data_IF_943279641355
#
_entry.id   IF_943279641355
#
_cell.length_a   1.000
_cell.length_b   1.000
_cell.length_c   1.000
_cell.angle_alpha   90.00
_cell.angle_beta   90.00
_cell.angle_gamma   90.00
#
_symmetry.space_group_name_H-M   'P 1'
#
loop_
_entity.id
_entity.type
_entity.pdbx_description
1 polymer ?
#
# COMPACT_ATOMS: atom_id res chain seq x y z
N UNK A 1 -30.19 -37.99 -7.88
CA UNK A 1 -28.90 -37.20 -8.07
C UNK A 1 -29.56 -35.88 -8.86
N UNK A 2 -29.46 -34.72 -7.88
CA UNK A 2 -30.26 -33.81 -8.33
C UNK A 2 -28.76 -33.10 -9.38
N UNK A 3 -29.43 -32.60 -10.54
CA UNK A 3 -28.64 -32.16 -11.75
C UNK A 3 -28.17 -30.94 -10.99
N UNK A 4 -26.95 -30.62 -10.93
CA UNK A 4 -26.03 -29.37 -10.71
C UNK A 4 -26.55 -28.44 -11.68
N UNK A 5 -26.77 -27.25 -11.26
CA UNK A 5 -26.90 -26.48 -12.70
C UNK A 5 -25.56 -25.85 -12.93
N UNK A 6 -25.30 -25.65 -14.49
CA UNK A 6 -24.30 -25.26 -15.03
C UNK A 6 -23.67 -23.63 -14.66
N UNK A 7 -22.25 -23.78 -14.58
CA UNK A 7 -21.53 -22.48 -13.81
C UNK A 7 -21.79 -21.41 -15.10
N UNK A 8 -22.16 -21.55 -16.01
CA UNK A 8 -22.64 -20.26 -16.75
C UNK A 8 -23.96 -19.68 -16.32
N UNK A 9 -25.17 -20.65 -16.17
CA UNK A 9 -26.54 -20.51 -15.72
C UNK A 9 -26.33 -19.54 -14.24
N UNK A 10 -25.69 -20.23 -13.26
CA UNK A 10 -25.14 -19.71 -11.89
C UNK A 10 -24.87 -18.30 -11.86
N UNK A 11 -23.39 -18.14 -12.99
CA UNK A 11 -23.16 -16.81 -13.15
C UNK A 11 -24.00 -15.88 -13.52
N UNK A 12 -25.37 -16.40 -14.69
CA UNK A 12 -26.18 -15.07 -15.07
C UNK A 12 -26.94 -14.72 -13.78
N UNK A 13 -27.41 -15.64 -13.01
CA UNK A 13 -28.45 -15.39 -11.87
C UNK A 13 -27.51 -14.50 -10.89
N UNK A 14 -26.34 -15.49 -10.62
CA UNK A 14 -25.40 -13.96 -9.44
C UNK A 14 -25.04 -12.34 -10.64
N UNK A 15 -24.82 -12.45 -11.68
CA UNK A 15 -24.88 -11.12 -12.25
C UNK A 15 -26.06 -10.34 -12.56
N UNK A 16 -27.01 -10.49 -12.13
CA UNK A 16 -28.59 -10.22 -11.90
C UNK A 16 -28.33 -9.56 -10.94
N UNK A 17 -27.98 -9.58 -9.55
CA UNK A 17 -27.89 -9.50 -8.15
C UNK A 17 -26.90 -7.83 -8.23
N UNK A 18 -27.56 -6.97 -8.15
CA UNK A 18 -27.60 -5.64 -8.10
C UNK A 18 -26.86 -5.30 -7.16
N UNK A 19 -26.74 -5.49 -5.76
CA UNK A 19 -26.43 -5.73 -4.66
C UNK A 19 -24.78 -6.73 -4.57
N UNK A 20 -23.90 -5.86 -3.94
CA UNK A 20 -22.75 -7.24 -4.26
C UNK A 20 -22.17 -7.41 -2.39
N UNK A 21 -22.76 -6.89 -1.60
CA UNK A 21 -23.22 -7.61 -0.67
C UNK A 21 -24.38 -8.76 -0.22
N UNK A 22 -24.88 -8.57 -1.17
CA UNK A 22 -26.17 -9.83 -1.13
C UNK A 22 -25.14 -10.99 -2.34
N UNK A 23 -24.36 -10.93 -2.97
CA UNK A 23 -23.78 -11.12 -3.99
C UNK A 23 -22.51 -11.87 -3.42
N UNK A 24 -22.06 -11.11 -2.22
CA UNK A 24 -20.86 -11.75 -1.40
C UNK A 24 -21.71 -12.68 -0.27
N UNK A 25 -22.62 -12.80 0.45
CA UNK A 25 -23.60 -13.50 0.90
C UNK A 25 -23.57 -15.16 -0.10
N UNK A 26 -23.98 -14.97 -1.19
CA UNK A 26 -23.91 -16.15 -2.38
C UNK A 26 -23.01 -16.90 -1.89
N UNK A 27 -21.70 -16.37 -2.00
CA UNK A 27 -20.08 -17.13 -1.73
C UNK A 27 -20.06 -18.09 -0.85
N UNK A 28 -21.28 -17.75 0.56
CA UNK A 28 -21.45 -18.65 1.65
C UNK A 28 -21.87 -19.67 1.67
N UNK A 29 -22.84 -20.27 0.48
CA UNK A 29 -23.89 -20.89 0.00
C UNK A 29 -23.12 -22.82 -0.40
N UNK A 30 -21.77 -22.53 -1.41
CA UNK A 30 -21.26 -23.84 -1.58
C UNK A 30 -19.87 -23.34 -1.88
N UNK A 31 -18.62 -24.20 -2.21
CA UNK A 31 -17.33 -24.07 -3.05
C UNK A 31 -17.96 -23.46 -4.62
N UNK A 32 -18.42 -24.18 -5.85
CA UNK A 32 -19.08 -23.81 -6.09
C UNK A 32 -18.98 -22.32 -6.76
N UNK A 33 -20.48 -22.18 -5.88
CA UNK A 33 -20.84 -20.20 -6.00
C UNK A 33 -19.66 -19.38 -5.86
N UNK A 34 -18.64 -19.80 -4.40
CA UNK A 34 -17.89 -18.81 -4.29
C UNK A 34 -16.59 -18.47 -4.99
N UNK A 35 -16.13 -19.58 -5.75
CA UNK A 35 -15.41 -19.99 -7.42
C UNK A 35 -16.26 -18.56 -8.24
N UNK A 36 -17.64 -18.44 -8.11
CA UNK A 36 -18.21 -17.90 -9.15
C UNK A 36 -17.95 -16.16 -8.74
N UNK A 37 -18.44 -15.92 -7.79
CA UNK A 37 -18.86 -14.90 -6.91
C UNK A 37 -17.14 -13.96 -6.85
N UNK A 38 -16.74 -14.87 -6.85
CA UNK A 38 -14.95 -14.27 -7.04
C UNK A 38 -14.60 -14.09 -8.26
N UNK A 39 -15.00 -14.49 -9.47
CA UNK A 39 -14.92 -13.93 -10.43
C UNK A 39 -15.47 -13.20 -10.75
N UNK A 40 -16.17 -12.16 -10.02
CA UNK A 40 -16.94 -11.22 -10.77
C UNK A 40 -16.35 -9.60 -10.11
N UNK A 41 -15.72 -8.86 -11.28
CA UNK A 41 -15.14 -8.03 -11.24
C UNK A 41 -15.53 -6.94 -10.43
N UNK A 42 -17.35 -6.94 -10.21
CA UNK A 42 -18.00 -6.01 -9.09
C UNK A 42 -17.50 -5.57 -7.52
N UNK A 43 -16.97 -7.45 -7.16
CA UNK A 43 -16.24 -7.20 -6.27
C UNK A 43 -14.86 -6.16 -5.14
N UNK A 44 -14.71 -5.44 -6.43
CA UNK A 44 -13.56 -4.33 -6.63
C UNK A 44 -12.45 -5.12 -6.00
N UNK A 45 -10.80 -4.81 -6.22
CA UNK A 45 -10.35 -5.50 -5.19
C UNK A 45 -9.81 -4.07 -4.14
N UNK A 46 -10.37 -3.07 -3.72
CA UNK A 46 -9.88 -2.27 -3.06
C UNK A 46 -10.81 -2.49 -2.00
N UNK A 47 -9.91 -2.64 -0.84
CA UNK A 47 -10.79 -3.40 0.82
C UNK A 47 -11.07 -1.85 1.42
N UNK A 48 -10.14 -1.15 2.09
CA UNK A 48 -10.46 0.25 2.79
C UNK A 48 -8.77 0.32 3.05
N UNK A 49 -8.49 0.69 4.23
CA UNK A 49 -7.70 1.13 4.79
C UNK A 49 -7.07 0.85 6.12
N UNK A 50 -5.63 0.94 6.38
CA UNK A 50 -5.96 0.71 7.71
C UNK A 50 -5.33 2.22 8.57
N UNK A 51 -5.50 2.47 9.33
CA UNK A 51 -4.59 3.85 10.11
C UNK A 51 -4.70 3.02 11.95
N UNK A 52 -3.72 4.02 12.62
CA UNK A 52 -2.93 4.04 14.29
C UNK A 52 -4.75 4.79 14.51
N UNK A 53 -5.54 4.09 15.32
CA UNK A 53 -6.43 4.80 16.56
C UNK A 53 -5.97 4.96 17.60
N UNK A 54 -5.97 5.66 18.15
CA UNK A 54 -5.59 6.38 19.78
C UNK A 54 -7.57 5.46 20.55
N UNK A 55 -7.00 4.52 21.51
CA UNK A 55 -8.28 3.81 22.04
C UNK A 55 -8.17 4.53 23.22
N UNK A 56 -9.33 4.51 23.86
CA UNK A 56 -9.90 5.44 24.96
C UNK A 56 -8.45 5.44 26.19
N UNK A 57 -7.62 4.66 26.24
CA UNK A 57 -6.07 4.24 27.23
C UNK A 57 -5.35 5.37 25.78
N UNK A 58 -4.06 5.42 26.42
CA UNK A 58 -2.45 5.80 26.03
C UNK A 58 -2.08 5.17 24.51
N UNK A 59 -2.55 4.18 24.60
CA UNK A 59 -2.01 3.21 23.71
C UNK A 59 -2.90 3.17 22.18
N UNK A 60 -2.21 3.39 21.21
CA UNK A 60 -2.31 3.56 19.40
C UNK A 60 -2.62 2.04 18.86
N UNK A 61 -3.90 1.48 18.26
CA UNK A 61 -3.80 0.05 17.58
C UNK A 61 -4.45 0.81 16.09
N UNK A 62 -3.53 -0.76 15.29
CA UNK A 62 -4.19 -0.09 13.89
C UNK A 62 -5.52 -1.07 13.83
N UNK A 63 -6.35 -0.12 13.16
CA UNK A 63 -7.75 0.07 13.14
C UNK A 63 -7.71 -0.09 11.06
N UNK A 64 -8.64 -1.05 10.77
CA UNK A 64 -9.43 -1.19 9.39
C UNK A 64 -10.47 -0.21 9.72
N UNK A 65 -10.39 0.38 8.65
CA UNK A 65 -11.77 0.97 8.00
C UNK A 65 -11.93 0.51 6.39
N UNK A 66 -13.50 -0.66 6.80
CA UNK A 66 -13.33 -1.04 5.36
C UNK A 66 -13.92 0.66 4.24
N UNK A 67 -13.85 -0.34 2.53
CA UNK A 67 -14.38 0.57 1.71
C UNK A 67 -15.81 0.63 1.89
N UNK A 68 -16.55 1.79 1.83
CA UNK A 68 -18.10 2.13 1.75
C UNK A 68 -18.30 0.61 0.77
N UNK A 69 -19.43 0.47 1.02
CA UNK A 69 -20.21 -0.89 -0.14
C UNK A 69 -19.64 -1.25 -1.14
N UNK A 70 -19.29 -2.24 -1.30
CA UNK A 70 -19.83 -3.68 -0.47
C UNK A 70 -18.91 -4.58 0.48
N UNK A 71 -17.88 -4.16 0.93
CA UNK A 71 -16.42 -5.01 1.70
C UNK A 71 -17.08 -4.63 3.13
N UNK A 72 -17.67 -3.66 3.32
CA UNK A 72 -18.22 -3.52 4.56
C UNK A 72 -19.42 -4.76 5.04
N UNK A 73 -19.64 -5.83 4.50
CA UNK A 73 -20.70 -6.81 4.69
C UNK A 73 -19.70 -7.93 4.92
N UNK A 74 -18.39 -8.20 4.09
CA UNK A 74 -18.05 -9.21 4.16
C UNK A 74 -16.97 -9.76 5.54
N UNK A 75 -16.49 -8.46 6.09
CA UNK A 75 -15.25 -8.48 6.97
C UNK A 75 -16.38 -8.27 8.26
N UNK A 76 -17.16 -7.82 8.34
CA UNK A 76 -18.82 -7.74 9.65
C UNK A 76 -18.28 -6.65 10.30
N UNK A 77 -19.28 -5.52 11.29
CA UNK A 77 -19.04 -4.95 12.13
C UNK A 77 -18.20 -4.83 13.10
N UNK A 78 -18.05 -5.73 13.15
CA UNK A 78 -17.08 -6.21 14.74
C UNK A 78 -15.32 -6.50 14.13
N UNK A 79 -14.94 -6.51 12.58
CA UNK A 79 -13.59 -7.18 12.38
C UNK A 79 -12.51 -5.94 12.25
N UNK A 80 -12.93 -5.30 12.74
CA UNK A 80 -12.15 -3.72 12.49
C UNK A 80 -10.75 -3.51 13.16
N UNK A 81 -10.31 -4.43 14.53
CA UNK A 81 -8.79 -4.08 15.25
C UNK A 81 -8.25 -5.38 14.34
N UNK A 82 -6.89 -4.65 14.22
CA UNK A 82 -5.46 -5.86 13.52
C UNK A 82 -5.95 -7.27 14.21
N UNK A 83 -6.17 -7.38 15.44
CA UNK A 83 -6.13 -8.57 16.12
C UNK A 83 -7.54 -9.54 16.01
N UNK A 84 -8.57 -8.58 15.22
CA UNK A 84 -9.65 -9.41 14.75
C UNK A 84 -9.05 -10.38 13.39
N UNK A 85 -8.29 -9.67 12.59
CA UNK A 85 -7.84 -10.34 11.37
C UNK A 85 -6.48 -11.23 11.55
N UNK A 86 -6.11 -11.02 12.68
CA UNK A 86 -4.64 -11.84 12.89
C UNK A 86 -4.86 -12.98 14.49
N UNK A 87 -6.17 -14.31 14.42
CA UNK A 87 -6.51 -14.67 15.63
C UNK A 87 -5.54 -15.91 15.67
N UNK A 88 -4.13 -16.22 15.25
CA UNK A 88 -3.34 -16.48 15.81
C UNK A 88 -2.71 -15.92 16.98
N UNK A 89 -2.83 -14.80 17.12
CA UNK A 89 -2.21 -14.22 18.12
C UNK A 89 -3.36 -13.66 19.39
N UNK A 90 -2.81 -14.16 20.94
CA UNK A 90 -3.58 -14.12 21.86
C UNK A 90 -2.68 -13.42 22.85
N UNK A 91 -1.88 -12.87 23.05
CA UNK A 91 -1.11 -12.08 23.43
C UNK A 91 -2.11 -10.80 23.76
N UNK A 92 -2.63 -9.95 24.70
CA UNK A 92 -3.57 -9.25 25.06
C UNK A 92 -2.39 -7.87 24.51
N UNK A 93 -2.72 -7.04 23.75
CA UNK A 93 -1.78 -5.51 23.56
C UNK A 93 -1.11 -5.93 23.14
N UNK A 94 -0.69 -7.13 22.24
CA UNK A 94 0.56 -7.47 21.17
C UNK A 94 0.82 -6.29 20.19
N UNK A 95 -0.44 -5.73 19.25
CA UNK A 95 -0.23 -4.84 18.69
C UNK A 95 -0.64 -3.27 18.98
N UNK A 96 -0.66 -2.75 20.17
CA UNK A 96 -0.42 -1.73 21.19
C UNK A 96 1.28 -0.68 20.79
N UNK A 97 0.57 0.00 20.02
CA UNK A 97 1.48 1.01 19.13
C UNK A 97 1.90 0.40 18.15
N UNK A 98 1.77 -0.79 17.16
CA UNK A 98 1.89 -0.77 16.60
C UNK A 98 1.48 0.08 14.76
N UNK A 99 2.52 0.21 13.47
CA UNK A 99 2.07 1.04 12.87
C UNK A 99 2.26 0.45 11.34
N UNK A 100 0.90 0.34 10.71
CA UNK A 100 0.93 0.17 9.77
C UNK A 100 1.94 0.85 8.59
N UNK A 101 2.49 0.15 7.61
CA UNK A 101 3.48 0.92 6.79
C UNK A 101 2.90 0.38 5.24
N UNK A 102 2.79 -0.59 4.70
CA UNK A 102 2.55 -0.38 3.61
C UNK A 102 1.57 -2.09 3.22
N UNK A 103 0.99 -1.96 2.66
CA UNK A 103 0.49 -3.43 1.82
C UNK A 103 0.17 -3.53 0.48
N UNK A 104 0.79 -5.03 0.24
CA UNK A 104 0.57 -5.43 -1.36
C UNK A 104 0.16 -6.93 -1.22
N UNK A 105 -0.54 -7.15 -2.14
CA UNK A 105 -1.10 -8.53 -2.78
C UNK A 105 -1.72 -9.39 -0.90
N UNK A 106 -2.37 -8.41 -0.86
CA UNK A 106 -2.98 -8.76 1.16
C UNK A 106 -2.14 -9.71 1.97
N UNK A 107 -0.83 -9.06 2.00
CA UNK A 107 0.33 -9.00 2.59
C UNK A 107 0.05 -7.55 3.32
N UNK A 108 0.45 -7.58 5.04
CA UNK A 108 0.73 -5.83 5.21
C UNK A 108 1.90 -6.16 6.44
N UNK A 109 2.65 -5.17 5.78
CA UNK A 109 3.82 -4.68 6.77
C UNK A 109 3.34 -3.76 8.04
N UNK A 110 4.49 -4.49 9.00
CA UNK A 110 4.00 -3.50 10.06
C UNK A 110 4.81 -3.09 11.22
N UNK A 111 5.10 -1.96 11.54
CA UNK A 111 6.48 -2.04 13.05
C UNK A 111 5.48 -1.91 13.95
N UNK A 112 5.99 -3.09 14.96
CA UNK A 112 5.46 -2.99 16.57
C UNK A 112 6.83 -2.06 17.04
N UNK A 113 5.79 -0.92 18.02
CA UNK A 113 6.73 -0.46 18.54
C UNK A 113 6.91 -0.89 19.90
N UNK A 114 7.96 -0.99 20.41
CA UNK A 114 8.69 -2.14 21.90
C UNK A 114 9.31 -0.95 22.17
N UNK A 115 9.47 -1.30 23.66
CA UNK A 115 10.25 -0.45 24.47
C UNK A 115 11.80 -0.46 24.56
N UNK A 116 12.24 -1.37 23.18
CA UNK A 116 13.42 -1.81 22.04
C UNK A 116 13.45 -0.74 21.60
N UNK A 117 14.46 -0.18 21.34
CA UNK A 117 15.03 0.86 19.87
C UNK A 117 14.29 0.53 18.59
N UNK A 118 13.74 1.01 18.05
CA UNK A 118 13.57 0.91 16.67
C UNK A 118 12.20 -0.25 16.16
N UNK A 119 12.20 -0.41 17.54
CA UNK A 119 10.62 -1.86 17.54
C UNK A 119 10.87 -2.87 16.34
N UNK A 120 9.84 -3.75 16.02
CA UNK A 120 10.26 -5.08 15.24
C UNK A 120 9.20 -4.97 14.39
N UNK A 121 9.69 -5.08 13.30
CA UNK A 121 9.05 -5.66 11.70
C UNK A 121 8.53 -6.70 11.74
N UNK A 122 7.19 -6.80 11.82
CA UNK A 122 5.94 -7.74 11.29
C UNK A 122 5.40 -8.46 10.17
N UNK A 123 5.18 -9.05 9.38
CA UNK A 123 4.38 -9.11 8.02
C UNK A 123 3.39 -10.25 8.57
N UNK A 124 2.33 -9.60 8.12
CA UNK A 124 0.63 -10.04 8.70
C UNK A 124 -0.09 -10.34 7.52
N UNK A 125 -0.17 -11.87 7.02
CA UNK A 125 -1.11 -12.32 6.01
C UNK A 125 -2.55 -11.80 6.32
N UNK A 126 -3.23 -10.98 5.41
CA UNK A 126 -4.62 -10.28 6.03
C UNK A 126 -5.55 -11.42 5.44
N UNK A 127 -5.42 -12.59 4.28
CA UNK A 127 -5.76 -13.55 4.02
C UNK A 127 -6.03 -15.23 4.62
N UNK A 128 -4.78 -15.53 4.92
CA UNK A 128 -4.11 -16.77 6.21
C UNK A 128 -4.64 -15.76 6.86
N UNK A 129 -4.87 -14.94 8.16
CA UNK A 129 -4.97 -14.22 9.18
C UNK A 129 -3.70 -14.83 10.19
N UNK A 130 -2.39 -15.08 9.51
CA UNK A 130 -0.88 -15.02 10.18
C UNK A 130 0.05 -14.13 10.18
N UNK A 131 0.39 -14.33 11.37
CA UNK A 131 1.49 -12.86 11.71
C UNK A 131 3.06 -13.41 11.53
N UNK A 132 3.84 -13.11 11.01
CA UNK A 132 5.77 -13.48 10.88
C UNK A 132 6.17 -12.57 11.05
N UNK A 133 6.92 -12.48 12.11
CA UNK A 133 8.03 -11.17 13.19
C UNK A 133 9.04 -11.57 12.06
N UNK A 134 9.73 -10.28 12.36
CA UNK A 134 10.79 -10.68 11.43
C UNK A 134 12.17 -10.54 12.49
N UNK A 135 13.65 -10.99 12.25
CA UNK A 135 14.62 -10.57 12.76
C UNK A 135 14.74 -8.95 13.07
N UNK A 136 15.15 -8.68 14.42
CA UNK A 136 15.78 -7.36 14.35
C UNK A 136 16.74 -6.87 13.46
N UNK A 137 16.11 -5.53 13.04
CA UNK A 137 16.92 -4.49 12.58
C UNK A 137 17.98 -3.91 13.41
N UNK A 138 19.31 -4.83 13.46
CA UNK A 138 20.12 -4.15 14.13
C UNK A 138 20.75 -2.33 13.55
N UNK A 139 21.02 -1.91 14.74
CA UNK A 139 22.18 -1.01 14.51
C UNK A 139 21.29 0.74 13.51
N UNK A 140 19.75 0.11 13.67
CA UNK A 140 19.11 1.61 12.47
C UNK A 140 18.04 1.58 14.13
N UNK A 141 18.36 3.55 14.13
CA UNK A 141 17.69 4.03 15.24
C UNK A 141 16.32 4.11 13.69
N UNK A 142 15.27 3.37 13.96
CA UNK A 142 13.77 3.57 12.88
C UNK A 142 13.80 4.89 13.16
N UNK A 143 13.91 6.35 12.82
CA UNK A 143 14.02 7.83 12.85
C UNK A 143 12.62 7.37 11.68
N UNK A 144 11.74 7.80 12.04
CA UNK A 144 10.94 7.39 10.83
C UNK A 144 10.67 8.31 9.28
N UNK A 145 11.55 9.32 9.94
CA UNK A 145 11.28 10.00 8.62
C UNK A 145 12.41 9.78 7.42
N UNK A 146 13.26 9.05 7.92
CA UNK A 146 14.72 8.43 6.81
C UNK A 146 14.71 7.30 6.91
N UNK A 147 13.12 6.49 6.38
CA UNK A 147 12.97 4.94 5.87
C UNK A 147 12.02 4.75 4.73
N UNK A 148 12.39 4.36 4.13
CA UNK A 148 11.48 3.87 2.70
C UNK A 148 11.35 2.20 3.03
N UNK A 149 10.18 1.90 2.26
CA UNK A 149 9.64 0.60 2.58
C UNK A 149 9.04 0.27 1.25
N UNK A 150 9.08 -1.70 0.95
CA UNK A 150 7.91 -2.07 0.27
C UNK A 150 8.02 -3.75 0.70
N UNK A 151 6.78 -4.38 0.23
CA UNK A 151 6.53 -5.48 0.17
C UNK A 151 6.70 -6.28 -1.47
N UNK A 152 7.64 -6.99 -1.38
CA UNK A 152 7.67 -7.66 -2.80
C UNK A 152 7.39 -9.30 -2.83
N UNK A 153 6.36 -9.66 -3.68
CA UNK A 153 5.79 -10.94 -3.47
C UNK A 153 6.17 -11.92 -5.16
N UNK A 154 5.84 -13.00 -5.21
CA UNK A 154 6.07 -13.92 -6.08
C UNK A 154 5.34 -13.39 -7.62
N UNK A 155 4.45 -12.80 -7.34
CA UNK A 155 3.31 -11.85 -8.47
C UNK A 155 4.12 -10.77 -8.53
N UNK A 156 4.94 -10.39 -8.22
CA UNK A 156 5.79 -9.02 -8.57
C UNK A 156 7.36 -9.67 -9.35
N UNK A 157 7.75 -10.90 -9.55
CA UNK A 157 8.64 -10.97 -10.72
C UNK A 157 7.99 -11.56 -11.75
N UNK A 158 8.54 -11.18 -13.10
CA UNK A 158 7.93 -10.73 -14.73
C UNK A 158 8.40 -12.10 -15.22
N UNK A 159 8.22 -13.10 -14.58
CA UNK A 159 8.20 -14.76 -15.26
C UNK A 159 7.25 -14.92 -16.10
N UNK A 160 6.97 -15.23 -16.69
CA UNK A 160 5.72 -16.05 -17.71
C UNK A 160 5.38 -17.19 -16.74
N UNK A 161 6.28 -17.89 -16.30
CA UNK A 161 5.84 -19.63 -16.10
C UNK A 161 4.39 -19.42 -15.07
N UNK A 162 4.06 -19.78 -15.70
CA UNK A 162 2.65 -20.24 -14.81
C UNK A 162 2.59 -21.66 -14.12
N UNK A 163 3.59 -21.94 -13.23
CA UNK A 163 3.42 -22.70 -12.01
C UNK A 163 2.92 -22.31 -11.39
N UNK A 164 1.59 -22.07 -11.19
CA UNK A 164 0.87 -21.65 -9.89
C UNK A 164 0.28 -22.38 -8.96
N UNK A 165 0.91 -23.76 -9.15
CA UNK A 165 0.54 -24.55 -7.57
C UNK A 165 2.25 -24.94 -7.10
N UNK A 166 2.42 -24.99 -5.92
CA UNK A 166 3.35 -25.00 -4.47
C UNK A 166 4.56 -24.47 -4.61
N UNK A 167 4.51 -23.17 -4.88
CA UNK A 167 5.73 -22.19 -4.16
C UNK A 167 4.79 -21.71 -2.67
N UNK A 168 5.58 -21.95 -1.54
CA UNK A 168 5.30 -21.72 -0.17
C UNK A 168 5.23 -20.09 -0.22
N UNK A 169 4.28 -19.37 0.49
CA UNK A 169 4.32 -17.49 0.82
C UNK A 169 5.21 -17.23 0.80
N UNK A 170 5.66 -17.10 -0.48
CA UNK A 170 7.12 -15.83 -0.61
C UNK A 170 6.56 -14.45 -0.56
N UNK A 171 7.41 -14.07 0.01
CA UNK A 171 7.40 -12.28 0.31
C UNK A 171 9.07 -12.09 0.47
N UNK A 172 9.46 -10.83 0.13
CA UNK A 172 10.53 -9.96 0.49
C UNK A 172 10.06 -8.65 1.36
N UNK A 173 11.27 -8.26 2.07
CA UNK A 173 10.67 -7.34 2.48
C UNK A 173 12.13 -6.29 2.21
N UNK A 174 11.94 -4.75 1.78
CA UNK A 174 13.44 -4.25 1.55
C UNK A 174 12.82 -2.88 2.46
N UNK A 175 13.80 -2.51 3.03
CA UNK A 175 13.61 -1.33 3.95
C UNK A 175 15.17 -0.48 3.12
N UNK A 176 14.67 1.04 3.08
CA UNK A 176 15.68 2.10 2.87
C UNK A 176 16.06 2.68 3.24
N UNK A 177 17.37 2.93 4.12
CA UNK A 177 17.40 3.77 5.44
C UNK A 177 18.34 5.20 4.27
N UNK A 178 18.52 6.14 4.59
CA UNK A 178 19.12 7.53 4.86
C UNK A 178 19.96 7.58 5.95
N UNK A 179 21.30 7.47 6.07
CA UNK A 179 22.11 7.71 6.91
C UNK A 179 22.74 8.82 7.22
N UNK A 180 22.96 9.87 8.31
CA UNK A 180 23.41 11.00 8.07
C UNK A 180 24.70 10.58 9.02
N UNK A 181 26.05 11.18 7.88
CA UNK A 181 27.08 11.11 8.44
C UNK A 181 27.43 12.51 9.26
N UNK A 182 28.56 12.71 9.57
CA UNK A 182 28.96 13.75 10.63
C UNK A 182 29.27 15.28 10.03
N UNK A 183 28.81 15.39 8.92
CA UNK A 183 29.55 16.81 7.75
C UNK A 183 28.80 16.73 6.54
N UNK A 184 27.34 16.62 6.06
CA UNK A 184 26.84 16.61 4.76
C UNK A 184 26.59 15.63 4.16
N UNK A 185 27.26 14.40 3.64
CA UNK A 185 27.33 13.01 3.23
C UNK A 185 26.03 12.12 3.66
N UNK A 186 25.19 11.87 2.68
CA UNK A 186 23.43 10.79 3.10
C UNK A 186 24.08 9.81 2.16
N UNK A 187 24.29 8.84 3.15
CA UNK A 187 24.42 7.25 2.27
C UNK A 187 23.24 6.15 2.42
N UNK A 188 22.94 5.84 1.77
CA UNK A 188 21.73 5.13 1.48
C UNK A 188 21.91 3.74 1.76
N UNK A 189 21.17 2.98 2.41
CA UNK A 189 21.67 1.70 2.73
C UNK A 189 20.40 0.70 2.66
N UNK A 190 20.46 -0.16 1.90
CA UNK A 190 19.42 -1.22 1.95
C UNK A 190 19.29 -2.67 2.27
N UNK A 191 18.09 -2.47 3.13
CA UNK A 191 18.55 -4.01 3.34
C UNK A 191 17.17 -4.72 2.95
N UNK A 192 17.36 -5.77 2.73
CA UNK A 192 16.47 -7.10 2.20
C UNK A 192 15.89 -8.19 3.22
N UNK A 193 14.96 -8.28 3.62
CA UNK A 193 14.79 -9.69 4.46
C UNK A 193 13.87 -10.82 3.26
N UNK A 194 14.39 -12.00 3.05
CA UNK A 194 13.51 -12.50 2.19
C UNK A 194 13.02 -13.59 3.09
N UNK A 195 11.44 -14.32 2.98
CA UNK A 195 10.86 -15.32 3.19
C UNK A 195 11.38 -16.50 2.93
N UNK A 196 11.97 -16.82 2.10
CA UNK A 196 12.68 -18.47 1.66
C UNK A 196 14.09 -17.83 2.56
N UNK A 197 14.95 -17.32 2.87
CA UNK A 197 16.17 -17.50 3.95
C UNK A 197 15.85 -17.09 4.93
N UNK A 198 16.62 -17.83 5.57
CA UNK A 198 16.08 -17.73 7.54
C UNK A 198 17.27 -17.53 8.32
N UNK A 199 18.31 -16.93 7.55
CA UNK A 199 19.37 -16.31 8.52
C UNK A 199 19.24 -14.78 8.42
N UNK A 200 18.00 -14.00 8.05
CA UNK A 200 17.89 -12.74 8.50
C UNK A 200 18.07 -11.91 7.36
N UNK A 201 18.27 -10.43 7.96
CA UNK A 201 18.57 -9.63 7.00
C UNK A 201 19.86 -9.48 5.99
N UNK A 202 19.59 -9.94 4.55
CA UNK A 202 21.06 -9.14 3.83
C UNK A 202 21.06 -7.55 3.59
N UNK A 203 22.12 -6.97 4.50
CA UNK A 203 22.22 -5.80 3.73
C UNK A 203 23.29 -5.55 2.78
N UNK A 204 22.62 -5.27 1.32
CA UNK A 204 23.63 -4.36 0.32
C UNK A 204 23.63 -2.85 0.83
N UNK A 205 24.74 -2.98 1.09
CA UNK A 205 25.77 -1.51 1.26
C UNK A 205 26.69 -1.24 -0.01
N UNK A 206 25.98 -1.21 -0.87
CA UNK A 206 26.83 -1.17 -2.34
C UNK A 206 27.41 0.39 -2.16
N UNK A 207 28.74 0.69 -2.79
CA UNK A 207 29.36 1.70 -3.32
C UNK A 207 28.41 2.50 -4.25
N UNK A 208 27.30 1.47 -4.92
CA UNK A 208 26.31 1.91 -6.25
C UNK A 208 25.10 3.15 -5.61
N UNK A 209 25.26 3.79 -4.10
CA UNK A 209 24.88 4.47 -4.04
C UNK A 209 25.38 5.96 -3.55
N UNK A 210 26.83 5.41 -3.55
CA UNK A 210 27.81 6.73 -3.40
C UNK A 210 27.93 6.73 -5.24
N UNK A 211 27.05 7.31 -5.56
CA UNK A 211 26.63 6.93 -7.25
C UNK A 211 27.27 8.48 -7.13
N UNK A 212 28.61 8.70 -8.47
CA UNK A 212 29.65 9.42 -8.77
C UNK A 212 28.85 10.93 -8.62
N UNK A 213 29.81 11.22 -7.92
CA UNK A 213 30.11 13.49 -8.30
C UNK A 213 28.64 14.42 -8.12
N UNK A 214 27.29 13.87 -7.49
CA UNK A 214 25.94 14.78 -6.74
C UNK A 214 26.12 13.87 -5.70
N UNK A 215 26.12 15.11 -4.48
CA UNK A 215 25.75 15.90 -3.44
C UNK A 215 24.17 15.92 -3.08
N UNK A 216 23.74 14.99 -3.93
CA UNK A 216 22.31 14.64 -3.84
C UNK A 216 21.80 14.39 -2.43
N UNK A 217 21.20 15.57 -1.62
CA UNK A 217 20.39 15.64 -0.96
C UNK A 217 19.21 15.17 -0.67
N UNK A 218 18.92 13.70 -0.83
CA UNK A 218 17.64 13.27 -1.03
C UNK A 218 16.33 13.23 -0.01
N UNK A 219 15.30 13.70 0.22
CA UNK A 219 14.16 13.39 0.90
C UNK A 219 13.13 12.53 0.28
N UNK A 220 12.58 11.59 1.49
CA UNK A 220 11.34 10.57 0.70
C UNK A 220 10.09 11.89 0.98
N UNK A 221 9.98 11.70 -0.56
CA UNK A 221 8.63 12.46 -0.98
C UNK A 221 7.00 11.43 -0.96
N UNK A 222 7.61 10.02 -0.17
CA UNK A 222 6.42 8.79 -0.40
C UNK A 222 7.75 7.68 0.53
N UNK A 223 7.29 7.05 1.50
CA UNK A 223 8.09 6.72 2.42
C UNK A 223 8.06 4.81 1.20
N UNK A 224 6.17 4.65 1.31
CA UNK A 224 6.40 3.43 0.29
C UNK A 224 6.86 3.29 -0.92
N UNK A 225 6.97 2.23 -1.40
CA UNK A 225 7.70 2.26 -2.41
C UNK A 225 6.05 1.83 -3.72
N UNK A 226 6.51 2.39 -4.65
CA UNK A 226 5.35 2.05 -5.58
C UNK A 226 5.71 0.54 -6.56
N UNK A 227 5.34 -0.47 -6.47
CA UNK A 227 5.98 -2.25 -7.31
C UNK A 227 5.03 -1.80 -8.26
N UNK A 228 6.06 -2.13 -9.65
CA UNK A 228 5.62 -2.22 -10.96
C UNK A 228 6.65 -2.81 -11.96
N UNK A 229 5.98 -3.51 -13.24
CA UNK A 229 7.03 -3.90 -13.86
C UNK A 229 8.04 -4.87 -13.50
N UNK A 230 7.73 -5.54 -12.37
CA UNK A 230 9.23 -6.61 -11.67
C UNK A 230 10.53 -5.64 -10.43
N UNK A 231 9.97 -4.38 -10.71
CA UNK A 231 10.78 -3.38 -9.37
C UNK A 231 10.09 -2.53 -8.73
N UNK A 232 10.46 -2.21 -7.50
CA UNK A 232 10.43 -1.16 -6.93
C UNK A 232 11.00 0.40 -7.24
N UNK A 233 9.81 1.23 -7.08
CA UNK A 233 9.96 2.87 -7.03
C UNK A 233 9.51 3.76 -6.55
N UNK A 234 10.78 4.32 -5.50
CA UNK A 234 10.88 5.50 -4.26
C UNK A 234 10.81 6.73 -4.96
N UNK A 235 9.76 7.34 -4.46
CA UNK A 235 9.49 9.17 -4.90
C UNK A 235 10.39 9.85 -3.67
N UNK A 236 11.44 10.63 -4.87
CA UNK A 236 12.47 11.47 -3.79
C UNK A 236 12.43 12.96 -3.91
N UNK A 237 12.68 13.34 -3.63
CA UNK A 237 13.31 15.01 -3.62
C UNK A 237 14.33 15.34 -3.63
N UNK A 238 15.65 15.64 -4.32
CA UNK A 238 17.22 16.17 -4.10
C UNK A 238 17.84 17.37 -4.66
N UNK A 239 18.70 17.66 -4.61
CA UNK A 239 19.77 18.58 -5.40
C UNK A 239 20.72 18.45 -6.36
N UNK A 240 20.75 18.51 -7.17
CA UNK A 240 19.82 20.28 -7.62
C UNK A 240 18.44 20.01 -7.91
N UNK A 241 17.51 20.58 -7.36
CA UNK A 241 16.27 20.70 -6.82
C UNK A 241 14.90 20.18 -8.04
N UNK A 242 15.05 19.24 -7.63
CA UNK A 242 14.06 18.24 -8.89
C UNK A 242 13.85 16.21 -7.79
N UNK A 243 12.97 16.01 -8.63
CA UNK A 243 12.21 14.82 -8.53
C UNK A 243 12.46 13.73 -9.11
N UNK A 244 13.04 12.91 -8.24
CA UNK A 244 14.15 11.41 -8.60
C UNK A 244 13.11 10.02 -8.35
N UNK A 245 13.32 9.35 -9.28
CA UNK A 245 12.47 7.65 -8.61
C UNK A 245 14.25 6.99 -8.17
N UNK A 246 14.19 6.23 -6.97
CA UNK A 246 15.05 5.52 -6.82
C UNK A 246 14.22 3.92 -6.82
N UNK A 247 15.07 2.87 -7.95
CA UNK A 247 14.46 1.84 -8.77
C UNK A 247 15.35 0.55 -7.96
N UNK A 248 14.45 -0.18 -7.87
CA UNK A 248 15.52 -1.58 -7.59
C UNK A 248 14.60 -2.41 -7.80
N UNK A 249 15.10 -3.21 -9.02
CA UNK A 249 14.54 -4.56 -9.40
C UNK A 249 14.42 -5.80 -8.68
N UNK A 250 13.56 -6.62 -8.58
CA UNK A 250 12.96 -7.39 -7.79
C UNK A 250 14.05 -8.42 -8.63
N UNK A 251 13.96 -9.16 -9.30
CA UNK A 251 14.85 -10.34 -10.03
C UNK A 251 16.22 -10.05 -10.26
N UNK A 252 17.01 -8.88 -10.53
CA UNK A 252 18.50 -8.49 -10.59
C UNK A 252 18.98 -8.19 -9.06
N UNK A 253 17.88 -7.46 -8.27
CA UNK A 253 18.56 -6.57 -7.04
C UNK A 253 19.43 -5.37 -8.04
N UNK A 254 19.17 -5.05 -8.78
CA UNK A 254 19.95 -3.81 -9.53
C UNK A 254 19.51 -2.80 -8.74
N UNK A 255 19.93 -1.89 -8.08
CA UNK A 255 19.57 -0.24 -7.60
C UNK A 255 20.22 1.01 -8.80
N UNK A 256 18.71 1.70 -9.09
CA UNK A 256 19.45 2.95 -9.89
C UNK A 256 18.56 4.00 -9.41
N UNK A 257 19.23 5.11 -10.16
CA UNK A 257 17.97 6.44 -9.60
C UNK A 257 18.45 6.76 -11.21
N UNK A 258 16.25 7.89 -10.62
CA UNK A 258 16.02 8.72 -12.24
C UNK A 258 15.79 9.56 -12.20
N UNK A 259 15.84 10.98 -12.34
CA UNK A 259 15.53 11.96 -12.85
C UNK A 259 14.02 12.08 -13.27
N UNK A 260 12.86 12.46 -12.82
CA UNK A 260 11.78 12.92 -13.70
C UNK A 260 11.98 13.74 -14.30
N UNK A 261 11.29 13.42 -15.62
CA UNK A 261 11.34 14.93 -16.55
C UNK A 261 9.94 15.02 -17.12
N UNK A 262 9.85 16.13 -17.92
CA UNK A 262 8.60 16.26 -18.74
C UNK A 262 7.45 17.04 -17.62
N UNK A 263 8.11 17.62 -16.50
CA UNK A 263 7.44 18.04 -15.68
C UNK A 263 7.25 19.24 -15.66
N UNK A 264 6.54 20.62 -16.36
CA UNK A 264 7.39 21.85 -15.94
C UNK A 264 7.43 22.04 -14.43
N UNK A 265 8.34 22.86 -14.21
CA UNK A 265 8.78 23.65 -12.88
C UNK A 265 8.21 22.82 -11.67
N UNK A 266 8.49 20.73 -11.82
CA UNK A 266 8.38 20.32 -10.67
C UNK A 266 9.24 20.54 -9.14
N UNK A 267 10.54 21.25 -9.65
CA UNK A 267 11.41 21.60 -9.07
C UNK A 267 10.89 22.80 -7.70
N UNK A 268 9.60 23.63 -8.48
CA UNK A 268 9.00 24.33 -7.43
C UNK A 268 7.81 23.54 -6.73
N UNK A 269 7.48 22.72 -6.98
CA UNK A 269 6.90 21.54 -6.76
C UNK A 269 7.50 20.80 -5.18
N UNK A 270 8.55 20.79 -5.76
CA UNK A 270 9.46 19.89 -4.90
C UNK A 270 10.19 20.93 -3.72
N UNK A 271 10.41 21.96 -3.95
CA UNK A 271 10.26 23.03 -2.83
C UNK A 271 9.09 23.12 -1.57
N UNK A 272 8.16 23.49 -2.36
CA UNK A 272 7.24 23.69 -1.71
C UNK A 272 6.57 22.76 -0.83
N UNK A 273 6.77 21.02 -1.44
CA UNK A 273 6.33 20.33 -0.44
C UNK A 273 7.61 20.26 0.73
N UNK A 274 8.43 20.21 0.05
CA UNK A 274 9.63 20.19 1.70
C UNK A 274 9.56 21.16 2.57
N UNK A 275 8.56 22.49 2.38
CA UNK A 275 8.64 23.28 3.07
C UNK A 275 7.15 23.30 3.54
N UNK A 276 6.12 22.22 3.40
CA UNK A 276 5.17 21.55 4.25
C UNK A 276 3.86 23.21 3.35
N UNK A 277 4.41 23.53 2.45
CA UNK A 277 3.40 25.12 1.84
C UNK A 277 2.72 24.21 0.80
N UNK A 278 2.86 22.83 0.34
CA UNK A 278 1.92 21.89 -0.63
C UNK A 278 1.66 20.34 -0.26
N UNK A 279 0.93 20.26 -0.65
CA UNK A 279 0.68 18.41 -0.25
C UNK A 279 1.87 17.83 -1.28
N UNK A 280 2.62 16.63 -0.87
CA UNK A 280 3.83 16.29 -1.67
C UNK A 280 3.13 15.15 -3.07
N UNK A 281 3.80 15.47 -4.34
CA UNK A 281 2.95 14.64 -4.98
C UNK A 281 3.17 12.92 -4.88
N UNK A 282 2.48 12.56 -5.25
CA UNK A 282 1.89 11.02 -4.88
C UNK A 282 2.09 10.10 -5.98
N UNK A 283 2.82 8.65 -6.02
CA UNK A 283 3.61 8.09 -7.02
C UNK A 283 2.57 6.73 -7.15
N UNK A 284 2.12 6.25 -8.13
CA UNK A 284 1.40 4.98 -8.39
C UNK A 284 1.73 4.54 -9.49
N UNK A 285 0.53 3.72 -9.61
CA UNK A 285 0.78 2.91 -10.88
C UNK A 285 -0.54 3.21 -11.37
N UNK A 286 -1.05 2.98 -13.05
CA UNK A 286 -2.33 2.97 -13.43
C UNK A 286 -2.58 1.26 -13.62
N UNK A 287 -4.25 1.30 -14.25
CA UNK A 287 -4.56 -0.22 -14.70
C UNK A 287 -3.64 -0.63 -16.22
N UNK A 288 -2.16 -0.54 -16.56
CA UNK A 288 -1.33 -0.88 -17.66
C UNK A 288 -0.53 -1.46 -16.52
N UNK A 289 -0.40 -1.33 -15.13
CA UNK A 289 1.31 -1.04 -14.47
C UNK A 289 2.39 -0.34 -15.60
N UNK A 290 1.47 1.33 -16.01
CA UNK A 290 2.65 2.64 -15.71
C UNK A 290 2.24 3.02 -14.95
N UNK A 291 3.62 4.03 -14.35
CA UNK A 291 3.91 4.54 -13.32
C UNK A 291 3.68 6.11 -13.65
N UNK A 292 2.55 6.53 -12.65
CA UNK A 292 1.78 7.51 -12.58
C UNK A 292 2.04 8.50 -11.47
N UNK A 293 2.14 9.76 -11.38
CA UNK A 293 1.82 10.85 -10.34
C UNK A 293 0.94 11.84 -10.28
N UNK A 294 0.51 11.82 -9.35
CA UNK A 294 -0.64 12.57 -8.78
C UNK A 294 0.15 13.94 -7.97
N UNK A 295 -0.94 14.97 -8.54
CA UNK A 295 0.07 16.25 -8.20
C UNK A 295 -1.39 17.50 -7.48
N UNK A 296 -1.61 16.73 -6.21
CA UNK A 296 -2.78 18.14 -5.87
C UNK A 296 -2.67 19.43 -5.98
N UNK A 297 -3.48 20.30 -7.32
CA UNK A 297 -3.47 21.78 -6.77
C UNK A 297 -3.37 22.21 -5.62
N UNK A 298 -3.51 23.76 -5.43
CA UNK A 298 -2.62 24.29 -4.42
C UNK A 298 -4.35 25.19 -4.28
N UNK A 299 -5.43 25.11 -5.43
CA UNK A 299 -6.73 25.22 -5.23
C UNK A 299 -7.24 24.23 -4.43
N UNK A 300 -7.15 22.71 -3.99
CA UNK A 300 -7.69 21.63 -3.57
C UNK A 300 -8.72 21.06 -4.31
N UNK A 301 -9.01 21.69 -5.61
CA UNK A 301 -9.85 21.28 -6.41
C UNK A 301 -9.82 20.46 -7.90
N UNK A 302 -8.53 20.74 -7.92
CA UNK A 302 -7.96 19.43 -9.26
C UNK A 302 -6.58 18.56 -8.37
N UNK A 303 -6.37 17.46 -9.41
CA UNK A 303 -5.19 16.42 -9.37
C UNK A 303 -4.84 16.49 -10.81
N UNK A 304 -3.70 16.62 -10.73
CA UNK A 304 -3.26 16.79 -11.91
C UNK A 304 -2.69 15.02 -12.06
N UNK A 305 -2.88 14.58 -13.03
CA UNK A 305 -2.69 13.22 -13.34
C UNK A 305 -1.32 13.10 -14.59
N UNK A 306 0.07 12.77 -14.08
CA UNK A 306 0.99 12.62 -14.88
C UNK A 306 1.57 11.12 -15.14
N UNK A 307 1.25 10.95 -16.11
CA UNK A 307 1.76 9.17 -16.63
C UNK A 307 3.22 9.03 -17.56
N UNK A 308 3.53 7.75 -16.79
CA UNK A 308 5.40 7.85 -17.58
C UNK A 308 4.86 6.88 -18.61
N UNK A 309 5.68 7.21 -20.12
CA UNK A 309 5.92 6.60 -21.50
C UNK A 309 6.95 5.56 -21.31
N UNK A 310 8.10 5.96 -20.59
CA UNK A 310 9.29 4.64 -20.26
C UNK A 310 9.75 4.97 -19.01
N UNK A 311 9.02 5.05 -17.85
CA UNK A 311 9.39 5.44 -16.12
C UNK A 311 10.46 6.24 -16.32
N UNK A 312 10.47 7.48 -16.99
CA UNK A 312 11.32 8.63 -17.47
C UNK A 312 10.92 9.78 -17.76
N UNK A 313 10.25 10.02 -18.55
CA UNK A 313 9.75 10.64 -19.54
C UNK A 313 7.67 11.02 -19.01
N UNK A 314 7.48 11.69 -18.16
CA UNK A 314 5.95 11.97 -17.64
C UNK A 314 5.03 12.83 -18.93
N UNK A 315 4.19 13.00 -18.80
CA UNK A 315 3.13 13.64 -19.69
C UNK A 315 2.22 13.81 -18.57
N UNK A 316 1.47 14.85 -18.75
CA UNK A 316 0.28 15.29 -18.02
C UNK A 316 -0.79 14.48 -18.89
N UNK A 317 -1.57 13.43 -18.35
CA UNK A 317 -2.58 12.47 -19.08
C UNK A 317 -3.90 12.76 -18.78
N UNK A 318 -4.06 13.54 -17.81
CA UNK A 318 -5.82 13.99 -17.36
C UNK A 318 -5.52 14.61 -16.45
N UNK A 319 -6.78 15.86 -15.81
CA UNK A 319 -6.88 16.35 -14.74
C UNK A 319 -8.31 15.68 -14.17
N UNK A 320 -8.27 15.68 -12.85
CA UNK A 320 -9.19 15.10 -12.01
C UNK A 320 -9.94 15.91 -11.01
N UNK A 321 -11.30 17.05 -11.62
CA UNK A 321 -11.81 17.56 -11.32
C UNK A 321 -12.96 17.18 -9.46
N UNK A 322 -12.28 17.57 -8.58
CA UNK A 322 -13.01 17.40 -7.45
C UNK A 322 -13.86 18.12 -6.98
N UNK A 323 -15.26 17.50 -6.31
CA UNK A 323 -16.31 18.58 -6.37
C UNK A 323 -15.94 19.34 -4.67
N UNK A 324 -15.20 18.53 -3.80
CA UNK A 324 -14.80 18.86 -2.89
C UNK A 324 -12.78 19.63 -2.46
N UNK A 325 -12.98 20.38 -2.13
CA UNK A 325 -11.89 21.20 -1.87
C UNK A 325 -11.01 20.68 -0.98
N UNK A 326 -9.93 19.65 -1.31
CA UNK A 326 -9.22 18.95 -0.24
C UNK A 326 -7.50 19.41 -0.53
N UNK A 327 -7.23 19.19 0.97
CA UNK A 327 -5.34 19.49 1.30
C UNK A 327 -4.59 18.09 0.98
N UNK A 328 -5.05 17.40 1.02
CA UNK A 328 -3.97 15.92 0.87
C UNK A 328 -4.73 14.97 0.70
N UNK A 329 -3.50 14.69 -0.38
CA UNK A 329 -3.35 13.22 -0.60
C UNK A 329 -3.15 12.88 0.36
N UNK A 330 -3.79 11.20 0.67
CA UNK A 330 -2.95 10.58 1.62
C UNK A 330 -2.64 9.21 1.29
N UNK A 331 -2.97 8.97 0.04
CA UNK A 331 -2.76 7.62 -0.71
C UNK A 331 -3.63 7.10 -2.09
N UNK A 332 -3.44 6.02 -2.52
CA UNK A 332 -4.08 5.26 -3.93
C UNK A 332 -3.03 3.86 -3.87
N UNK A 333 -4.80 3.09 -4.33
CA UNK A 333 -4.60 2.07 -4.41
C UNK A 333 -5.82 1.75 -5.25
N UNK A 334 -5.67 0.75 -6.39
CA UNK A 334 -6.58 -0.14 -7.06
C UNK A 334 -7.41 1.09 -7.89
N UNK A 335 -6.76 2.11 -7.99
CA UNK A 335 -7.79 3.07 -8.71
C UNK A 335 -8.30 4.25 -8.04
N UNK A 336 -8.33 3.50 -6.18
CA UNK A 336 -9.14 4.63 -5.91
C UNK A 336 -8.02 5.73 -5.03
N UNK A 337 -8.38 6.72 -5.26
CA UNK A 337 -7.58 7.51 -3.68
C UNK A 337 -8.31 8.10 -2.74
N UNK A 338 -7.53 8.13 -1.52
CA UNK A 338 -8.08 8.93 0.01
C UNK A 338 -7.77 10.00 0.15
N UNK A 339 -8.57 11.38 -0.10
CA UNK A 339 -8.28 12.42 -0.05
C UNK A 339 -8.76 12.96 1.80
N UNK A 340 -8.04 13.90 1.85
CA UNK A 340 -8.64 14.71 3.20
C UNK A 340 -8.69 16.46 2.89
N UNK A 341 -9.90 16.95 3.74
CA UNK A 341 -10.13 17.96 3.67
C UNK A 341 -9.33 18.94 4.21
N UNK A 342 -9.86 20.25 4.63
CA UNK A 342 -9.21 21.26 6.10
C UNK A 342 -10.37 21.09 7.15
N UNK A 343 -11.18 20.40 7.01
CA UNK A 343 -12.22 19.98 8.53
C UNK A 343 -11.59 18.96 9.13
N UNK A 344 -10.70 17.74 8.05
CA UNK A 344 -10.25 16.76 8.22
C UNK A 344 -11.42 15.39 8.12
N UNK A 345 -12.32 16.10 6.94
CA UNK A 345 -13.25 15.04 6.54
C UNK A 345 -12.68 14.02 5.36
N UNK A 346 -12.81 12.61 5.32
CA UNK A 346 -11.87 12.05 4.85
C UNK A 346 -13.14 11.73 3.32
N UNK A 347 -12.36 11.30 2.36
CA UNK A 347 -13.12 11.15 0.84
C UNK A 347 -12.39 9.87 0.11
N UNK A 348 -12.97 9.13 -0.51
CA UNK A 348 -12.68 8.23 -1.39
C UNK A 348 -13.06 8.80 -2.71
N UNK A 349 -11.76 8.97 -3.60
CA UNK A 349 -12.07 9.53 -4.92
C UNK A 349 -11.57 8.41 -5.98
N UNK A 350 -12.52 8.09 -7.00
CA UNK A 350 -12.23 7.04 -8.13
C UNK A 350 -11.39 8.02 -9.06
N UNK A 351 -10.15 7.84 -9.19
CA UNK A 351 -9.52 8.45 -10.38
C UNK A 351 -9.95 8.63 -11.94
N UNK A 352 -10.58 7.38 -12.45
CA UNK A 352 -11.08 7.64 -13.55
C UNK A 352 -12.36 8.17 -14.07
N UNK A 353 -13.32 8.20 -12.85
CA UNK A 353 -14.75 8.88 -13.29
C UNK A 353 -14.57 10.29 -11.94
N UNK A 354 -14.06 10.27 -10.68
CA UNK A 354 -14.13 11.35 -10.30
C UNK A 354 -14.95 11.58 -8.90
N UNK A 355 -15.88 10.15 -9.39
CA UNK A 355 -16.66 9.98 -8.35
C UNK A 355 -16.19 9.87 -6.74
N UNK A 356 -16.70 11.04 -6.42
CA UNK A 356 -16.18 10.96 -4.24
C UNK A 356 -17.28 10.78 -3.36
N UNK A 357 -16.52 10.08 -2.76
CA UNK A 357 -17.69 9.56 -1.30
C UNK A 357 -16.94 10.04 -0.22
N UNK A 358 -17.69 10.43 0.95
CA UNK A 358 -17.16 10.91 2.38
C UNK A 358 -17.38 9.41 2.76
N UNK A 359 -16.11 9.22 3.53
CA UNK A 359 -15.83 8.01 4.68
C UNK A 359 -16.89 8.18 5.94
N UNK A 360 -17.72 7.92 5.95
CA UNK A 360 -18.60 7.97 7.25
C UNK A 360 -18.42 7.20 8.61
N UNK A 361 -17.35 6.23 8.47
CA UNK A 361 -17.08 5.66 9.65
C UNK A 361 -15.65 5.86 10.44
N UNK A 362 -14.97 6.56 9.65
CA UNK A 362 -14.13 7.66 10.35
C UNK A 362 -14.50 8.24 11.92
N UNK A 363 -13.66 7.93 12.52
CA UNK A 363 -13.54 9.00 13.94
C UNK A 363 -12.85 10.55 13.41
N UNK A 364 -13.70 11.47 13.77
CA UNK A 364 -13.15 12.58 12.96
C UNK A 364 -11.84 13.33 14.35
N UNK A 365 -11.90 12.68 15.18
CA UNK A 365 -10.97 13.15 16.45
C UNK A 365 -9.18 12.68 16.36
N UNK A 366 -8.93 12.22 15.00
CA UNK A 366 -7.39 11.45 15.34
C UNK A 366 -6.93 12.02 13.71
N UNK A 367 -5.70 12.20 14.21
CA UNK A 367 -5.01 12.82 12.52
C UNK A 367 -4.35 11.42 11.81
N UNK A 368 -5.07 11.56 11.17
CA UNK A 368 -4.68 10.93 9.57
C UNK A 368 -3.51 11.52 8.88
N UNK A 369 -2.46 10.81 8.25
CA UNK A 369 -1.53 11.30 7.43
C UNK A 369 -1.07 10.35 6.64
N UNK A 370 -0.02 10.99 5.61
CA UNK A 370 0.61 9.24 5.09
C UNK A 370 0.87 8.26 5.32
N UNK A 371 1.98 8.58 6.80
CA UNK A 371 2.55 7.86 7.52
C UNK A 371 1.46 6.95 8.22
N UNK A 372 0.80 7.27 8.44
CA UNK A 372 -0.09 6.28 9.29
C UNK A 372 -1.22 5.67 8.49
N UNK A 373 -1.54 5.98 7.36
CA UNK A 373 -2.75 5.42 6.43
C UNK A 373 -1.86 4.21 5.33
N UNK A 374 -2.58 3.06 5.75
CA UNK A 374 -2.03 1.98 4.18
C UNK A 374 -3.51 1.85 3.40
N UNK A 375 -3.23 2.08 2.47
CA UNK A 375 -4.93 1.43 1.13
C UNK A 375 -4.42 -0.18 1.21
N UNK A 376 -5.73 -0.86 1.51
CA UNK A 376 -5.45 -2.40 1.36
C UNK A 376 -6.14 -3.00 -0.26
N UNK A 377 -5.36 -3.80 -0.95
CA UNK A 377 -6.05 -4.44 -1.68
C UNK A 377 -6.44 -6.26 -1.11
N UNK A 378 -7.69 -6.44 -1.52
CA UNK A 378 -7.82 -7.46 -0.88
C UNK A 378 -8.57 -8.84 -2.17
N UNK A 379 -7.60 -10.06 -2.09
CA UNK A 379 -7.82 -11.14 -3.01
C UNK A 379 -9.26 -11.50 -2.49
N UNK A 380 -10.62 -11.21 -2.92
CA UNK A 380 -11.81 -11.61 -2.60
C UNK A 380 -11.63 -13.20 -2.70
N UNK A 381 -11.86 -13.27 -3.37
CA UNK A 381 -11.93 -15.09 -4.05
C UNK A 381 -10.46 -15.91 -2.71
N UNK A 382 -9.20 -15.55 -2.51
CA UNK A 382 -8.17 -16.24 -1.89
C UNK A 382 -8.80 -15.89 -0.65
N UNK A 383 -9.11 -14.82 0.28
CA UNK A 383 -10.06 -14.53 1.16
C UNK A 383 -11.26 -15.69 1.72
N UNK A 384 -12.62 -15.70 0.76
CA UNK A 384 -12.95 -16.58 1.03
C UNK A 384 -12.93 -17.85 1.10
N UNK A 385 -11.39 -18.06 0.67
CA UNK A 385 -10.99 -19.85 0.19
C UNK A 385 -10.13 -20.01 1.52
N UNK A 386 -9.39 -18.87 1.85
CA UNK A 386 -8.49 -19.34 3.02
C UNK A 386 -9.88 -19.31 4.62
N UNK A 387 -10.46 -17.74 4.28
CA UNK A 387 -11.11 -18.11 5.70
C UNK A 387 -12.62 -18.88 5.77
N UNK A 388 -13.37 -18.89 5.14
CA UNK A 388 -14.70 -20.19 4.81
C UNK A 388 -14.26 -21.12 4.50
N UNK A 389 -13.00 -21.61 4.43
CA UNK A 389 -12.55 -23.42 3.87
C UNK A 389 -12.38 -23.64 5.82
N UNK A 390 -11.80 -23.30 6.31
CA UNK A 390 -11.52 -23.96 7.54
C UNK A 390 -12.71 -24.08 8.54
N UNK A 391 -13.81 -23.53 8.06
CA UNK A 391 -14.99 -23.54 9.27
C UNK A 391 -15.41 -24.78 9.18
N UNK A 392 -15.32 -25.78 8.33
CA UNK A 392 -15.88 -27.40 7.73
C UNK A 392 -15.10 -28.31 7.64
N UNK A 393 -14.27 -28.43 8.53
CA UNK A 393 -14.15 -29.95 8.63
C UNK A 393 -14.17 -29.87 10.72
#
# INVERSE_FOLDING_TARGET
MADSLPDDVVMDILSRIKDVPSLLRCAAVCKGWRRLVARMERVGVFAGFFTQLQARGQHTTPWFIPSPRPVTVALGRRRRRLSSLVPDIRVAGFFDYAVPLVSHHGLLLLRINTNLRGGILAVCDLLAGTLRVLPSLLGYNLDEEMMGYTLLTNKDRGSLDDDQHQRPFFFKVVIVTILKNHGYYTEYSLQTFSSANETGWSRCSGDLLKAGNHNIRVAFMQREAVVCGGAAHWLFFGLPAAIYTLDLSNETGHVSITELKGIDNLWVLGVLCVLGLRDKPYLTVDTEAKLMLLCLQQDGHQVQIWTSRDNKMFFQSSILKLKQRVCKCLGEKSGIVLFMDKQRVVYLADVKTGVMQEVTQWPYNIGLCRQNTVLVEMDWPAFFAFRLGVAGT
#
